data_IF_641581473284
#
_entry.id   IF_641581473284
#
_cell.length_a   1.000
_cell.length_b   1.000
_cell.length_c   1.000
_cell.angle_alpha   90.00
_cell.angle_beta   90.00
_cell.angle_gamma   90.00
#
_symmetry.space_group_name_H-M   'P 1'
#
loop_
_entity.id
_entity.type
_entity.pdbx_description
1 polymer ?
#
# COMPACT_ATOMS: atom_id res chain seq x y z
N UNK A 1 36.25 11.01 8.91
CA UNK A 1 36.58 10.32 8.00
C UNK A 1 35.41 9.39 8.04
N UNK A 2 34.05 9.26 7.42
CA UNK A 2 32.96 8.87 6.97
C UNK A 2 33.15 7.71 6.28
N UNK A 3 33.46 6.57 6.95
CA UNK A 3 33.74 5.66 5.38
C UNK A 3 32.27 5.14 4.78
N UNK A 4 32.68 5.32 3.76
CA UNK A 4 31.52 5.04 2.18
C UNK A 4 31.01 3.51 2.82
N UNK A 5 29.43 3.36 3.33
CA UNK A 5 29.34 1.94 3.40
C UNK A 5 29.89 0.90 1.96
N UNK A 6 30.33 -0.09 2.11
CA UNK A 6 30.94 -0.92 0.94
C UNK A 6 29.48 -1.77 0.29
N UNK A 7 29.40 -1.26 -1.11
CA UNK A 7 28.15 -1.97 -1.91
C UNK A 7 28.32 -3.17 -1.17
N UNK A 8 26.96 -3.88 -1.02
CA UNK A 8 26.35 -4.48 -0.43
C UNK A 8 26.36 -5.73 -1.86
N UNK A 9 26.71 -7.05 -1.55
CA UNK A 9 26.90 -8.27 -2.83
C UNK A 9 25.37 -7.97 -3.49
N UNK A 10 25.34 -8.54 -4.58
CA UNK A 10 23.62 -8.05 -4.90
C UNK A 10 23.21 -9.43 -4.89
N UNK A 11 23.51 -10.34 -4.55
CA UNK A 11 22.98 -11.75 -3.49
C UNK A 11 21.97 -11.24 -2.05
N UNK A 12 22.40 -10.14 -1.27
CA UNK A 12 22.33 -9.96 -0.28
C UNK A 12 21.10 -8.70 0.08
N UNK A 13 20.75 -8.27 -1.08
CA UNK A 13 20.16 -6.91 -1.66
C UNK A 13 18.78 -7.39 -1.11
N UNK A 14 17.89 -6.82 -0.92
CA UNK A 14 16.61 -6.82 -0.72
C UNK A 14 15.69 -6.72 -1.94
N UNK A 15 14.91 -7.58 -2.49
CA UNK A 15 14.27 -7.72 -3.51
C UNK A 15 12.50 -7.79 -3.78
N UNK A 16 11.92 -7.26 -5.00
CA UNK A 16 10.44 -8.07 -4.71
C UNK A 16 10.17 -8.53 -5.56
N UNK A 17 9.79 -9.58 -4.98
CA UNK A 17 10.04 -11.08 -5.75
C UNK A 17 8.46 -11.86 -6.25
N UNK A 18 7.34 -10.94 -5.96
CA UNK A 18 6.28 -11.43 -6.22
C UNK A 18 4.85 -10.14 -5.85
N UNK A 19 4.08 -9.92 -6.03
CA UNK A 19 3.04 -8.94 -6.06
C UNK A 19 1.50 -9.66 -6.05
N UNK A 20 1.04 -9.03 -5.60
CA UNK A 20 -0.66 -9.12 -5.54
C UNK A 20 -1.49 -7.82 -5.75
N UNK A 21 -2.41 -7.92 -6.47
CA UNK A 21 -3.12 -6.41 -6.21
C UNK A 21 -4.92 -6.99 -6.27
N UNK A 22 -5.86 -6.13 -5.26
CA UNK A 22 -7.20 -5.62 -5.34
C UNK A 22 -7.20 -4.30 -5.51
N UNK A 23 -8.26 -4.31 -6.70
CA UNK A 23 -8.47 -2.82 -6.76
C UNK A 23 -9.82 -2.37 -7.43
N UNK A 24 -10.13 -0.94 -7.51
CA UNK A 24 -11.24 -0.91 -8.30
C UNK A 24 -11.15 -1.24 -10.25
N UNK A 25 -9.98 -2.11 -10.49
CA UNK A 25 -10.40 -2.82 -11.76
C UNK A 25 -10.60 -3.88 -11.08
N UNK A 26 -10.53 -4.70 -10.03
CA UNK A 26 -10.65 -5.80 -9.91
C UNK A 26 -10.07 -7.03 -9.50
N UNK A 27 -9.78 -8.08 -9.00
CA UNK A 27 -9.34 -8.80 -8.39
C UNK A 27 -8.12 -9.34 -9.39
N UNK A 28 -6.49 -9.19 -8.96
CA UNK A 28 -5.68 -10.00 -9.35
C UNK A 28 -4.63 -8.85 -10.49
N UNK A 29 -3.17 -8.99 -10.72
CA UNK A 29 -2.32 -8.41 -10.86
C UNK A 29 -2.90 -7.74 -12.80
N UNK A 30 -3.54 -8.62 -13.05
CA UNK A 30 -3.83 -8.33 -14.69
C UNK A 30 -4.92 -7.41 -15.02
N UNK A 31 -6.08 -7.33 -14.49
CA UNK A 31 -7.35 -6.49 -14.86
C UNK A 31 -6.56 -5.00 -13.78
N UNK A 32 -5.39 -5.35 -12.87
CA UNK A 32 -4.87 -3.93 -12.56
C UNK A 32 -4.31 -3.28 -13.20
N UNK A 33 -2.73 -4.38 -14.42
CA UNK A 33 -1.93 -3.84 -15.30
C UNK A 33 -2.63 -3.26 -16.67
N UNK A 34 -3.37 -3.90 -16.91
CA UNK A 34 -4.37 -4.01 -18.51
C UNK A 34 -5.07 -2.12 -18.05
N UNK A 35 -6.28 -1.79 -16.98
CA UNK A 35 -6.35 -0.72 -16.98
C UNK A 35 -5.50 0.05 -16.48
N UNK A 36 -4.88 0.03 -15.94
CA UNK A 36 -3.68 1.56 -15.22
C UNK A 36 -3.00 1.53 -17.18
N UNK A 37 -2.07 0.35 -17.83
CA UNK A 37 -1.95 1.07 -18.47
C UNK A 37 -2.35 1.69 -19.94
N UNK A 38 -3.78 1.04 -19.44
CA UNK A 38 -4.79 1.93 -20.67
C UNK A 38 -5.18 3.24 -20.33
N UNK A 39 -4.49 3.96 -19.12
CA UNK A 39 -5.01 4.98 -18.41
C UNK A 39 -6.78 4.74 -18.00
N UNK A 40 -7.34 4.21 -17.99
CA UNK A 40 -8.79 3.75 -17.63
C UNK A 40 -8.98 4.01 -16.44
N UNK A 41 -10.24 4.90 -16.22
CA UNK A 41 -10.36 5.81 -15.15
C UNK A 41 -11.52 4.33 -14.33
N UNK A 42 -11.27 4.28 -13.26
CA UNK A 42 -11.95 2.71 -12.47
C UNK A 42 -12.65 3.50 -11.61
N UNK A 43 -12.68 4.86 -11.15
CA UNK A 43 -13.67 5.78 -10.12
C UNK A 43 -14.77 5.52 -11.31
N UNK A 44 -16.16 5.30 -9.89
CA UNK A 44 -17.84 5.24 -11.33
C UNK A 44 -18.66 5.63 -10.13
N UNK A 45 -19.56 6.42 -10.75
CA UNK A 45 -21.01 6.67 -9.82
C UNK A 45 -21.31 5.78 -8.60
N UNK A 46 -21.34 6.71 -7.84
CA UNK A 46 -22.02 5.77 -6.43
C UNK A 46 -23.41 5.55 -6.04
N UNK A 47 -23.59 4.31 -6.11
CA UNK A 47 -25.07 3.35 -5.75
C UNK A 47 -25.69 4.76 -4.20
N UNK A 48 -26.52 5.37 -4.60
CA UNK A 48 -26.46 6.34 -3.46
C UNK A 48 -27.34 5.19 -2.14
N UNK A 49 -27.92 4.53 -2.66
CA UNK A 49 -29.47 3.41 -1.93
C UNK A 49 -28.40 2.36 -1.45
N UNK A 50 -27.68 2.18 -2.30
CA UNK A 50 -25.91 1.39 -1.60
C UNK A 50 -25.44 2.11 -0.44
N UNK A 51 -24.66 2.88 -0.38
CA UNK A 51 -23.53 3.90 -0.39
C UNK A 51 -24.30 5.38 0.27
N UNK A 52 -24.65 5.68 1.16
CA UNK A 52 -25.82 6.68 1.18
C UNK A 52 -24.43 7.90 1.64
N UNK A 53 -23.38 8.44 1.25
CA UNK A 53 -22.05 9.07 1.09
C UNK A 53 -21.83 10.39 0.34
N UNK A 54 -21.33 11.58 0.70
CA UNK A 54 -21.42 12.88 0.04
C UNK A 54 -20.24 12.53 -1.15
N UNK A 55 -19.92 11.80 -1.91
CA UNK A 55 -19.49 11.53 -2.65
C UNK A 55 -19.84 10.94 -4.61
N UNK A 56 -20.29 11.97 -5.51
CA UNK A 56 -20.83 11.40 -6.65
C UNK A 56 -20.14 10.08 -7.36
N UNK A 57 -18.62 9.88 -6.37
CA UNK A 57 -17.60 9.01 -7.31
C UNK A 57 -16.86 8.28 -6.60
N UNK A 58 -17.10 6.91 -6.49
CA UNK A 58 -15.64 6.03 -5.97
C UNK A 58 -14.90 5.02 -6.80
N UNK A 59 -13.87 4.99 -6.61
CA UNK A 59 -13.26 3.51 -7.15
C UNK A 59 -13.53 2.25 -6.04
N UNK A 60 -14.53 1.40 -6.17
CA UNK A 60 -14.76 0.29 -5.64
C UNK A 60 -14.41 -0.74 -6.21
N UNK A 61 -14.08 -1.57 -5.47
CA UNK A 61 -13.90 -3.42 -6.16
C UNK A 61 -14.83 -3.83 -6.72
N UNK A 62 -15.06 -4.47 -7.83
CA UNK A 62 -16.74 -4.42 -8.68
C UNK A 62 -16.64 -5.58 -7.85
N UNK A 63 -17.99 -5.53 -7.36
CA UNK A 63 -18.92 -7.14 -7.25
C UNK A 63 -18.40 -7.29 -6.05
N UNK A 64 -17.45 -7.47 -5.48
CA UNK A 64 -16.28 -7.88 -4.08
C UNK A 64 -17.44 -7.90 -3.14
N UNK A 65 -17.65 -9.48 -3.16
CA UNK A 65 -18.33 -10.44 -1.75
C UNK A 65 -17.42 -11.26 -0.69
N UNK A 66 -17.07 -10.95 0.33
CA UNK A 66 -16.03 -12.08 0.72
C UNK A 66 -16.54 -13.47 1.00
N UNK A 67 -17.73 -13.48 0.72
CA UNK A 67 -18.44 -14.76 1.16
C UNK A 67 -18.52 -15.54 -0.33
N UNK A 68 -18.41 -14.90 -1.21
CA UNK A 68 -18.20 -15.19 -2.42
C UNK A 68 -16.72 -15.36 -2.89
N UNK A 69 -15.94 -15.03 -2.61
CA UNK A 69 -14.44 -14.90 -2.93
C UNK A 69 -13.80 -16.01 -1.91
N UNK A 70 -13.35 -15.75 -0.66
CA UNK A 70 -13.11 -16.75 0.38
C UNK A 70 -13.93 -18.11 0.52
N UNK A 71 -15.38 -18.55 0.33
CA UNK A 71 -16.23 -18.96 1.13
C UNK A 71 -16.57 -18.47 2.12
N UNK A 72 -17.56 -19.78 2.46
CA UNK A 72 -18.36 -19.06 4.02
C UNK A 72 -17.38 -19.91 5.62
N UNK A 73 -16.52 -20.79 5.35
CA UNK A 73 -15.59 -20.87 6.14
C UNK A 73 -14.59 -19.61 6.91
N UNK A 74 -14.88 -19.00 8.29
CA UNK A 74 -13.97 -18.41 9.04
C UNK A 74 -14.37 -16.84 8.49
N UNK A 75 -15.44 -16.22 7.59
CA UNK A 75 -15.43 -14.92 7.05
C UNK A 75 -16.63 -14.16 7.70
N UNK A 76 -17.61 -14.89 8.83
CA UNK A 76 -18.66 -14.01 9.47
C UNK A 76 -18.21 -13.65 9.52
N UNK A 77 -17.74 -12.94 10.60
CA UNK A 77 -17.11 -11.44 11.16
C UNK A 77 -15.98 -10.53 10.70
N UNK A 78 -15.53 -11.21 9.29
CA UNK A 78 -14.55 -10.42 8.86
C UNK A 78 -15.58 -9.12 8.46
N UNK A 79 -15.18 -8.26 8.75
CA UNK A 79 -15.31 -6.61 7.44
C UNK A 79 -14.33 -6.48 6.55
N UNK A 80 -14.62 -5.27 5.95
CA UNK A 80 -14.31 -5.37 4.36
C UNK A 80 -13.19 -5.14 4.14
N UNK A 81 -12.36 -4.34 5.24
CA UNK A 81 -10.90 -4.34 5.35
C UNK A 81 -10.14 -5.33 5.21
N UNK A 82 -10.64 -6.11 6.45
CA UNK A 82 -10.05 -7.27 6.65
C UNK A 82 -10.42 -9.12 5.35
N UNK A 83 -11.28 -8.58 4.33
CA UNK A 83 -11.82 -9.26 3.35
C UNK A 83 -10.53 -8.92 1.91
N UNK A 84 -10.76 -7.56 1.79
CA UNK A 84 -10.00 -7.27 0.93
C UNK A 84 -8.34 -7.85 1.18
N UNK A 85 -7.90 -7.10 2.73
CA UNK A 85 -6.78 -7.62 3.05
C UNK A 85 -5.87 -9.46 2.60
N UNK A 86 -7.40 -10.30 3.24
CA UNK A 86 -7.36 -11.72 3.41
C UNK A 86 -7.11 -12.15 2.03
N UNK A 87 -7.73 -11.88 1.09
CA UNK A 87 -7.83 -12.28 -0.73
C UNK A 87 -6.83 -11.96 -0.87
N UNK A 88 -5.94 -10.47 -1.03
CA UNK A 88 -4.69 -10.07 -1.74
C UNK A 88 -3.80 -11.22 -1.03
N UNK A 89 -3.88 -11.07 0.08
CA UNK A 89 -2.52 -11.83 0.76
C UNK A 89 -2.36 -13.48 0.37
N UNK A 90 -3.88 -14.30 -0.31
CA UNK A 90 -4.20 -15.07 -0.89
C UNK A 90 -3.35 -15.41 -2.04
N UNK A 91 -3.77 -14.05 -2.63
CA UNK A 91 -3.82 -14.44 -4.51
C UNK A 91 -1.48 -14.14 -4.37
N UNK A 92 -1.15 -13.14 -3.40
CA UNK A 92 0.32 -13.42 -3.58
C UNK A 92 0.78 -14.64 -3.45
N UNK A 93 -0.01 -15.75 -2.07
CA UNK A 93 0.90 -16.87 -1.76
C UNK A 93 0.48 -17.62 -2.62
N UNK A 94 -0.95 -17.96 -3.63
CA UNK A 94 -0.48 -18.50 -4.84
C UNK A 94 0.01 -18.74 -6.19
N UNK A 95 0.33 -17.49 -5.82
CA UNK A 95 1.15 -16.92 -7.41
C UNK A 95 2.57 -17.33 -6.69
N UNK A 96 2.77 -16.74 -5.95
CA UNK A 96 4.49 -16.81 -5.31
C UNK A 96 5.15 -17.79 -4.36
N UNK A 97 4.13 -18.04 -3.39
CA UNK A 97 4.05 -18.79 -1.99
C UNK A 97 5.39 -20.02 -2.17
N UNK A 98 5.04 -20.51 -2.71
CA UNK A 98 6.12 -21.54 -3.32
C UNK A 98 7.42 -21.86 -2.57
N UNK A 99 7.77 -22.86 -1.61
CA UNK A 99 8.55 -22.77 -0.39
C UNK A 99 8.20 -21.75 0.42
N UNK A 100 7.62 -21.04 0.72
CA UNK A 100 7.63 -20.36 1.98
C UNK A 100 6.53 -20.94 3.07
N UNK A 101 5.85 -22.05 2.43
CA UNK A 101 4.81 -22.54 3.88
C UNK A 101 5.72 -23.68 4.19
N UNK A 102 7.53 -24.06 3.78
CA UNK A 102 8.32 -24.49 4.30
C UNK A 102 8.93 -24.03 5.57
N UNK A 103 9.19 -22.97 5.29
CA UNK A 103 9.17 -22.45 6.92
C UNK A 103 8.38 -20.80 7.50
N UNK A 104 6.96 -21.28 7.96
CA UNK A 104 6.31 -20.45 7.96
C UNK A 104 6.13 -19.43 9.26
N UNK A 105 7.31 -19.77 10.30
CA UNK A 105 7.73 -18.82 11.36
C UNK A 105 9.11 -17.96 11.04
N UNK A 106 9.07 -18.43 9.48
CA UNK A 106 10.20 -16.79 8.88
C UNK A 106 9.29 -16.28 8.13
N UNK A 107 8.37 -16.76 7.66
CA UNK A 107 7.20 -16.13 6.80
C UNK A 107 6.60 -15.37 7.69
N UNK A 108 6.52 -14.12 7.49
CA UNK A 108 5.53 -12.77 8.12
C UNK A 108 4.64 -12.18 6.85
N UNK A 109 4.09 -11.15 7.43
CA UNK A 109 3.40 -10.12 7.04
C UNK A 109 3.69 -8.71 7.81
N UNK A 110 3.71 -7.42 6.66
CA UNK A 110 4.05 -6.19 7.19
C UNK A 110 2.71 -5.32 6.56
N UNK A 111 1.36 -5.16 7.31
CA UNK A 111 0.41 -4.68 6.43
C UNK A 111 0.16 -3.26 7.07
N UNK A 112 -0.25 -2.88 5.94
CA UNK A 112 -0.85 -1.02 6.40
C UNK A 112 -1.99 -0.83 6.16
N UNK A 113 -2.39 -0.18 6.80
CA UNK A 113 -4.21 -0.23 7.04
C UNK A 113 -3.98 1.38 8.12
N UNK A 114 -5.57 2.02 8.06
CA UNK A 114 -6.61 2.93 8.71
C UNK A 114 -7.17 1.92 9.68
N UNK A 115 -7.41 0.82 9.42
CA UNK A 115 -8.00 0.48 10.13
C UNK A 115 -9.41 0.39 9.48
N UNK A 116 -10.44 -0.69 10.03
CA UNK A 116 -11.99 -0.44 10.02
C UNK A 116 -12.64 1.05 10.47
N UNK A 117 -12.72 2.13 9.72
CA UNK A 117 -13.64 3.09 10.53
C UNK A 117 -14.77 2.63 10.70
N UNK A 118 -15.67 1.64 9.35
CA UNK A 118 -16.57 1.14 9.60
C UNK A 118 -17.21 0.65 10.82
N UNK A 119 -16.38 -0.86 11.27
CA UNK A 119 -16.65 -1.47 12.49
C UNK A 119 -16.29 -0.38 13.45
N UNK A 120 -15.10 0.31 13.63
CA UNK A 120 -15.39 1.41 15.06
C UNK A 120 -16.64 1.68 15.79
N UNK A 121 -17.04 2.83 14.29
CA UNK A 121 -17.93 3.39 14.49
C UNK A 121 -19.07 2.83 14.70
N UNK A 122 -19.85 1.67 13.95
CA UNK A 122 -20.84 0.83 14.22
C UNK A 122 -20.61 0.53 15.27
N UNK A 123 -19.51 -0.32 16.08
CA UNK A 123 -19.49 -0.82 17.70
C UNK A 123 -19.44 0.24 18.52
N UNK A 124 -18.99 1.53 18.45
CA UNK A 124 -19.05 2.67 19.17
C UNK A 124 -20.36 2.88 19.67
N UNK A 125 -21.18 3.16 18.38
CA UNK A 125 -22.71 3.67 17.98
C UNK A 125 -23.53 2.36 19.15
N UNK A 126 -23.28 0.90 18.66
CA UNK A 126 -23.99 0.27 19.18
C UNK A 126 -23.46 0.09 21.39
N UNK A 127 -22.82 0.40 21.13
CA UNK A 127 -22.30 0.67 22.58
C UNK A 127 -22.69 2.20 23.63
N UNK A 128 -22.83 3.33 22.80
CA UNK A 128 -23.41 4.85 23.26
C UNK A 128 -24.85 4.28 22.95
N UNK A 129 -25.41 3.80 22.00
CA UNK A 129 -26.69 3.98 21.65
C UNK A 129 -27.80 3.11 22.44
N UNK A 130 -26.86 1.47 22.60
CA UNK A 130 -27.99 0.70 23.05
C UNK A 130 -28.66 0.66 24.00
N UNK A 131 -29.92 0.15 24.54
CA UNK A 131 -30.41 -0.41 25.64
C UNK A 131 -29.68 -0.59 27.01
N UNK A 132 -28.84 -1.00 26.94
CA UNK A 132 -27.56 -0.91 27.80
C UNK A 132 -26.09 -0.98 27.12
N UNK A 133 -25.55 -0.14 27.83
CA UNK A 133 -23.82 0.39 26.80
C UNK A 133 -22.47 -0.58 26.81
N UNK A 134 -23.26 -1.69 27.77
CA UNK A 134 -22.02 -2.71 27.88
C UNK A 134 -22.21 -4.31 27.27
N UNK A 135 -23.70 -3.95 26.82
CA UNK A 135 -24.35 -4.79 25.47
C UNK A 135 -24.24 -5.07 24.09
N UNK A 136 -22.70 -5.25 23.94
CA UNK A 136 -22.33 -5.11 22.59
C UNK A 136 -21.92 -6.70 22.17
N UNK A 137 -21.84 -6.94 20.66
CA UNK A 137 -21.95 -8.28 20.55
C UNK A 137 -19.79 -7.98 20.43
N UNK A 138 -19.85 -9.27 21.53
CA UNK A 138 -18.11 -9.55 21.57
C UNK A 138 -17.08 -9.97 20.26
N UNK A 139 -18.05 -10.77 19.19
CA UNK A 139 -17.51 -10.96 18.06
C UNK A 139 -17.13 -10.00 17.06
N UNK A 140 -17.70 -8.73 17.44
CA UNK A 140 -17.64 -8.08 16.41
C UNK A 140 -16.23 -6.76 16.85
N UNK A 141 -16.12 -6.87 17.96
CA UNK A 141 -14.99 -6.45 18.75
C UNK A 141 -13.43 -6.29 18.01
N UNK A 142 -13.22 -7.64 18.03
CA UNK A 142 -11.78 -7.55 16.77
C UNK A 142 -11.71 -7.13 15.62
N UNK A 143 -12.18 -6.57 15.05
CA UNK A 143 -12.48 -5.45 13.97
C UNK A 143 -12.55 -4.34 14.36
N UNK A 144 -12.50 -3.41 15.68
CA UNK A 144 -12.25 -2.13 16.15
C UNK A 144 -11.03 -2.00 16.03
N UNK A 145 -10.32 -2.73 16.21
CA UNK A 145 -8.17 -2.26 15.99
C UNK A 145 -7.44 -2.74 15.15
N UNK A 146 -6.85 -2.01 14.58
CA UNK A 146 -6.17 -2.12 13.07
C UNK A 146 -5.39 -2.65 12.93
N UNK A 147 -5.43 -3.93 13.93
CA UNK A 147 -4.80 -5.30 13.73
C UNK A 147 -5.58 -6.45 13.29
N UNK A 148 -6.43 -6.58 13.04
CA UNK A 148 -7.45 -7.12 12.93
C UNK A 148 -7.25 -7.81 11.38
N UNK A 149 -6.84 -7.49 10.39
CA UNK A 149 -7.34 -6.93 9.11
C UNK A 149 -5.26 -8.44 8.77
N UNK A 150 -4.44 -7.93 9.30
CA UNK A 150 -3.40 -8.53 9.89
C UNK A 150 -3.25 -9.86 10.17
N UNK A 151 -4.15 -9.67 11.44
CA UNK A 151 -3.74 -10.78 12.28
C UNK A 151 -4.64 -12.08 11.67
N UNK A 152 -6.03 -11.82 10.87
CA UNK A 152 -6.58 -12.24 10.23
C UNK A 152 -6.28 -13.18 9.07
N UNK A 153 -5.28 -12.36 8.48
CA UNK A 153 -4.67 -12.96 7.39
C UNK A 153 -3.50 -13.81 7.64
N UNK A 154 -2.67 -13.74 8.64
CA UNK A 154 -1.95 -14.98 8.82
C UNK A 154 -2.02 -15.76 9.74
N UNK A 155 -3.42 -15.70 10.40
CA UNK A 155 -4.21 -16.98 10.72
C UNK A 155 -4.63 -17.69 9.71
N UNK A 156 -5.68 -17.28 8.70
CA UNK A 156 -5.49 -18.21 7.76
C UNK A 156 -4.80 -18.69 6.87
N UNK A 157 -3.80 -17.94 6.21
CA UNK A 157 -2.46 -18.50 5.30
C UNK A 157 -1.74 -19.05 6.08
N UNK A 158 -1.93 -19.15 7.63
CA UNK A 158 -0.45 -20.15 8.58
C UNK A 158 0.84 -19.56 8.48
N UNK A 159 0.31 -17.91 8.44
CA UNK A 159 2.07 -17.05 8.32
C UNK A 159 2.47 -16.93 10.18
N UNK A 160 3.95 -17.37 10.56
CA UNK A 160 3.97 -17.43 11.86
C UNK A 160 5.09 -16.71 12.34
N UNK A 161 5.86 -16.19 10.89
CA UNK A 161 6.86 -14.96 11.67
C UNK A 161 6.46 -13.55 11.86
N UNK A 162 7.05 -12.43 11.84
CA UNK A 162 6.46 -11.28 12.56
C UNK A 162 5.12 -10.69 11.58
N UNK A 163 4.32 -9.90 12.79
CA UNK A 163 3.50 -10.38 12.17
C UNK A 163 3.03 -8.77 12.80
N UNK A 164 3.27 -7.81 12.10
CA UNK A 164 2.79 -5.96 11.95
C UNK A 164 2.25 -5.27 11.56
N UNK A 165 1.49 -4.92 11.71
CA UNK A 165 0.64 -3.04 11.28
C UNK A 165 1.42 -1.90 11.71
N UNK A 166 0.86 -1.19 10.62
CA UNK A 166 1.48 0.29 10.12
C UNK A 166 0.39 0.99 9.93
N UNK A 167 0.65 2.49 10.41
CA UNK A 167 -0.27 3.88 9.58
C UNK A 167 0.63 4.84 9.34
N UNK A 168 0.17 5.49 8.66
CA UNK A 168 0.86 6.51 7.92
C UNK A 168 0.45 7.48 6.88
N UNK A 169 -1.11 7.42 6.76
CA UNK A 169 -2.05 7.85 5.96
C UNK A 169 -1.46 7.51 4.59
N UNK A 170 -1.30 8.02 3.78
CA UNK A 170 -0.71 7.86 2.31
C UNK A 170 0.39 7.45 2.17
N UNK A 171 1.35 7.78 2.80
CA UNK A 171 2.53 6.89 2.84
C UNK A 171 3.05 5.48 2.98
N UNK A 172 1.58 5.03 4.23
CA UNK A 172 1.60 3.44 4.85
C UNK A 172 2.50 2.94 3.94
N UNK A 173 2.19 2.32 2.62
CA UNK A 173 2.29 1.83 2.07
C UNK A 173 4.00 1.53 1.52
N UNK A 174 4.38 2.87 1.48
CA UNK A 174 5.87 2.63 1.62
C UNK A 174 6.58 2.34 3.03
N UNK A 175 6.00 2.97 4.08
CA UNK A 175 6.94 3.08 5.53
C UNK A 175 6.41 1.23 5.39
N UNK A 176 5.13 0.41 5.08
CA UNK A 176 5.72 -0.84 5.77
C UNK A 176 6.43 -1.83 4.95
N UNK A 177 7.00 -1.10 3.60
CA UNK A 177 8.18 -2.18 2.96
C UNK A 177 9.41 -2.08 3.36
N UNK A 178 9.62 -0.42 3.81
CA UNK A 178 10.63 0.16 4.89
C UNK A 178 10.68 -1.14 6.09
N UNK A 179 9.65 -0.84 6.90
CA UNK A 179 9.82 -2.05 8.26
C UNK A 179 9.80 -3.55 7.87
N UNK A 180 9.45 -3.79 6.57
CA UNK A 180 9.59 -5.13 6.20
C UNK A 180 11.19 -5.49 5.70
N UNK A 181 11.53 -4.62 5.24
CA UNK A 181 13.13 -4.20 4.72
C UNK A 181 13.82 -4.46 5.89
N UNK A 182 13.76 -3.72 7.51
CA UNK A 182 14.36 -3.76 8.74
C UNK A 182 14.39 -5.38 9.33
N UNK A 183 13.41 -5.82 9.05
CA UNK A 183 13.09 -7.23 10.13
C UNK A 183 13.57 -8.07 9.07
N UNK A 184 13.24 -7.85 7.78
CA UNK A 184 14.61 -8.58 6.92
C UNK A 184 16.56 -8.62 6.81
N UNK A 185 17.05 -7.18 7.18
CA UNK A 185 17.73 -6.90 7.09
C UNK A 185 18.43 -7.64 8.40
N UNK A 186 17.50 -7.24 9.60
CA UNK A 186 17.74 -7.70 10.76
C UNK A 186 17.69 -9.26 11.30
N UNK A 187 17.36 -10.31 10.32
CA UNK A 187 17.19 -11.87 10.47
C UNK A 187 16.05 -12.17 10.99
N UNK A 188 14.93 -11.27 11.44
CA UNK A 188 13.94 -11.79 11.96
C UNK A 188 12.82 -12.73 11.14
N UNK A 189 13.04 -12.33 9.71
CA UNK A 189 12.58 -13.38 8.97
C UNK A 189 13.15 -13.56 7.62
N UNK A 190 13.13 -14.26 6.86
CA UNK A 190 13.36 -15.01 5.12
C UNK A 190 12.88 -14.35 4.58
N UNK A 191 10.84 -14.23 4.45
CA UNK A 191 10.52 -13.62 3.54
C UNK A 191 9.44 -13.26 4.07
N UNK A 192 9.09 -12.16 3.96
CA UNK A 192 8.39 -11.19 4.03
C UNK A 192 6.79 -10.34 3.14
N UNK A 193 5.52 -10.57 3.50
CA UNK A 193 4.70 -9.94 2.60
C UNK A 193 4.60 -8.70 3.09
N UNK A 194 4.69 -7.58 2.50
CA UNK A 194 4.78 -6.12 3.03
C UNK A 194 3.45 -5.36 1.28
N UNK A 195 3.15 -4.53 2.18
CA UNK A 195 1.69 -3.29 1.83
C UNK A 195 0.93 -2.92 2.27
N UNK A 196 -0.17 -2.88 1.46
CA UNK A 196 -1.26 -1.90 2.58
C UNK A 196 -2.52 -2.24 1.98
N UNK A 197 -3.19 -2.22 2.78
CA UNK A 197 -5.13 -2.66 2.35
C UNK A 197 -6.20 -1.34 3.07
N UNK A 198 -6.91 -0.51 2.59
CA UNK A 198 -8.19 0.08 2.66
C UNK A 198 -9.35 -0.25 2.20
N UNK A 199 -9.88 0.28 3.07
CA UNK A 199 -11.78 -0.16 2.63
C UNK A 199 -12.48 1.56 2.44
N UNK A 200 -13.39 1.02 1.48
CA UNK A 200 -14.20 1.94 1.72
C UNK A 200 -15.97 2.21 2.48
N UNK A 201 -16.42 2.70 3.01
CA UNK A 201 -17.45 2.72 4.39
C UNK A 201 -17.97 3.88 3.66
N UNK A 202 -19.21 4.06 4.40
CA UNK A 202 -20.26 4.98 4.56
C UNK A 202 -19.59 6.41 5.67
N UNK A 203 -18.55 5.41 6.64
CA UNK A 203 -18.73 6.30 8.06
C UNK A 203 -17.14 6.73 7.44
N UNK A 204 -16.20 6.26 6.73
CA UNK A 204 -14.86 6.56 5.94
C UNK A 204 -14.98 7.66 5.35
N UNK A 205 -15.95 7.49 4.43
CA UNK A 205 -16.24 8.87 3.65
C UNK A 205 -16.95 9.87 4.46
N UNK A 206 -17.71 9.94 5.19
CA UNK A 206 -18.21 11.37 5.86
C UNK A 206 -17.22 11.87 6.56
N UNK A 207 -16.25 10.94 7.40
CA UNK A 207 -15.11 11.22 7.84
C UNK A 207 -14.25 12.11 7.21
N UNK A 208 -13.86 11.82 6.07
CA UNK A 208 -13.06 12.27 5.09
C UNK A 208 -13.43 13.95 4.64
N UNK A 209 -14.83 13.54 3.92
CA UNK A 209 -15.21 14.81 4.17
C UNK A 209 -15.23 16.13 4.63
N UNK A 210 -15.19 14.98 5.95
CA UNK A 210 -15.23 16.26 7.58
C UNK A 210 -14.08 16.61 7.53
N UNK A 211 -13.02 16.01 7.06
CA UNK A 211 -11.38 16.92 7.29
C UNK A 211 -11.10 17.12 6.43
N UNK A 212 -11.66 17.11 4.72
CA UNK A 212 -11.19 18.05 4.19
C UNK A 212 -11.61 19.02 4.51
N UNK A 213 -12.72 19.46 4.89
CA UNK A 213 -13.61 20.57 5.23
C UNK A 213 -14.55 21.24 4.38
N UNK A 214 -15.30 20.09 3.92
CA UNK A 214 -15.96 20.12 3.07
C UNK A 214 -15.61 21.15 1.53
N UNK A 215 -14.49 20.87 1.21
CA UNK A 215 -13.47 21.45 -0.17
C UNK A 215 -13.74 20.72 -1.25
N UNK A 216 -14.28 21.59 -2.27
CA UNK A 216 -14.89 21.37 -3.77
C UNK A 216 -13.57 20.27 -4.62
N UNK A 217 -12.70 20.27 -3.92
CA UNK A 217 -11.02 19.61 -4.72
C UNK A 217 -11.00 18.42 -4.58
N UNK A 218 -11.84 17.87 -3.39
CA UNK A 218 -12.13 16.17 -2.70
C UNK A 218 -11.92 15.25 -4.33
N UNK A 219 -11.11 14.58 -4.12
CA UNK A 219 -10.76 13.25 -4.77
C UNK A 219 -11.86 12.08 -4.42
N UNK A 220 -12.51 11.73 -5.79
CA UNK A 220 -12.79 10.12 -5.09
C UNK A 220 -12.09 9.41 -4.39
N UNK A 221 -12.75 8.75 -3.30
CA UNK A 221 -12.40 7.73 -2.31
C UNK A 221 -12.35 6.60 -3.40
N UNK A 222 -11.22 6.00 -3.04
CA UNK A 222 -10.54 4.35 -3.33
C UNK A 222 -10.46 3.37 -2.33
N UNK A 223 -10.40 2.35 -2.41
CA UNK A 223 -10.90 0.69 -2.10
C UNK A 223 -9.57 0.00 -2.55
N UNK A 224 -8.84 -0.66 -2.14
CA UNK A 224 -8.41 -2.33 -2.13
C UNK A 224 -6.80 -2.75 -1.27
N UNK A 225 -5.94 -3.51 -2.10
CA UNK A 225 -4.98 -3.60 -1.47
C UNK A 225 -3.84 -4.06 -2.24
N UNK A 226 -2.69 -3.48 -2.31
CA UNK A 226 -1.41 -3.99 -3.38
C UNK A 226 -0.07 -4.53 -1.92
N UNK A 227 0.06 -5.58 -1.76
CA UNK A 227 1.26 -6.60 -1.53
C UNK A 227 2.32 -6.84 -2.00
N UNK A 228 3.28 -6.79 -2.06
CA UNK A 228 4.62 -8.09 -2.03
C UNK A 228 5.08 -8.55 -1.35
N UNK A 229 5.56 -9.33 -2.08
CA UNK A 229 6.52 -10.57 -1.30
C UNK A 229 8.27 -9.68 -1.57
N UNK A 230 8.62 -9.47 0.03
CA UNK A 230 9.90 -9.23 -0.24
C UNK A 230 11.11 -10.67 0.46
N UNK A 231 12.40 -10.89 -0.06
CA UNK A 231 12.89 -11.25 0.54
C UNK A 231 14.78 -11.02 -0.15
N UNK A 232 15.55 -11.84 0.20
CA UNK A 232 17.19 -11.57 -0.41
C UNK A 232 16.62 -12.27 -2.02
N UNK A 233 17.54 -11.39 -2.52
CA UNK A 233 17.68 -12.13 -3.85
C UNK A 233 18.49 -14.02 -4.22
N UNK A 234 18.93 -13.95 -2.96
CA UNK A 234 19.72 -15.74 -2.75
C UNK A 234 17.86 -16.25 -2.74
N UNK A 235 16.90 -15.85 -1.98
CA UNK A 235 16.08 -16.78 -1.32
C UNK A 235 14.90 -16.73 -2.50
N UNK A 236 14.69 -15.57 -3.14
CA UNK A 236 14.25 -15.72 -4.48
C UNK A 236 15.25 -16.36 -5.59
N UNK A 237 16.15 -16.37 -6.00
CA UNK A 237 16.80 -17.45 -6.45
C UNK A 237 16.14 -18.89 -6.24
N UNK A 238 16.44 -19.41 -5.39
CA UNK A 238 16.55 -20.36 -4.48
C UNK A 238 14.72 -20.89 -5.12
N UNK A 239 14.23 -20.47 -4.61
CA UNK A 239 12.31 -20.13 -4.75
C UNK A 239 12.58 -20.47 -6.06
N UNK A 240 13.20 -20.02 -7.11
CA UNK A 240 12.45 -20.10 -8.61
C UNK A 240 11.97 -18.74 -9.05
N UNK A 241 12.22 -17.70 -8.08
CA UNK A 241 11.46 -16.61 -8.60
C UNK A 241 12.22 -15.63 -8.87
N UNK A 242 11.33 -14.85 -9.81
CA UNK A 242 12.14 -13.74 -10.92
C UNK A 242 12.30 -12.48 -9.80
N UNK A 243 13.43 -11.87 -9.59
CA UNK A 243 13.34 -10.54 -9.44
C UNK A 243 12.58 -9.39 -10.21
N UNK A 244 11.84 -8.58 -9.65
CA UNK A 244 11.05 -7.73 -10.27
C UNK A 244 11.55 -6.21 -10.36
N UNK A 245 12.01 -6.06 -9.17
CA UNK A 245 12.52 -5.32 -8.40
C UNK A 245 13.84 -5.15 -6.97
N UNK A 246 14.57 -4.29 -7.00
CA UNK A 246 15.49 -4.30 -5.53
C UNK A 246 15.25 -2.92 -5.04
N UNK A 247 14.80 -3.29 -3.89
CA UNK A 247 14.42 -1.99 -2.80
C UNK A 247 16.27 -1.11 -2.41
N UNK A 248 16.10 -0.15 -3.39
CA UNK A 248 17.63 0.76 -2.71
C UNK A 248 18.17 1.45 -1.56
N UNK A 249 16.70 1.97 -1.25
CA UNK A 249 16.34 2.48 -0.26
C UNK A 249 15.07 3.32 0.14
N UNK A 250 14.57 4.10 1.42
CA UNK A 250 13.37 4.39 1.45
C UNK A 250 13.90 5.81 2.86
N UNK A 251 13.19 7.20 2.44
CA UNK A 251 13.63 7.81 3.31
C UNK A 251 12.04 8.45 3.68
N UNK A 252 12.02 9.46 4.84
CA UNK A 252 10.80 9.22 5.41
C UNK A 252 11.21 10.73 6.28
N UNK A 253 9.93 11.58 6.56
CA UNK A 253 10.48 12.89 7.38
C UNK A 253 9.16 13.60 7.51
N UNK A 254 8.62 13.95 8.84
CA UNK A 254 7.31 14.84 9.26
C UNK A 254 7.72 15.87 9.21
N UNK A 255 6.78 16.75 8.46
CA UNK A 255 6.36 18.30 8.51
C UNK A 255 5.03 18.66 9.27
N UNK A 256 5.69 20.14 10.38
CA UNK A 256 4.88 20.60 11.20
C UNK A 256 3.37 21.19 10.21
N UNK A 257 4.17 21.98 9.61
CA UNK A 257 3.15 22.97 8.73
C UNK A 257 2.97 22.47 7.53
N UNK A 258 1.65 22.64 6.64
CA UNK A 258 1.41 21.84 5.53
C UNK A 258 2.22 22.94 3.89
N UNK A 259 2.48 23.95 4.48
CA UNK A 259 3.68 24.61 3.50
C UNK A 259 5.23 23.96 3.45
N UNK A 260 5.64 22.85 4.19
CA UNK A 260 6.56 22.41 4.42
C UNK A 260 6.82 21.23 4.06
N UNK A 261 5.99 20.62 3.86
CA UNK A 261 5.69 19.49 3.12
C UNK A 261 6.65 18.61 1.53
N UNK A 262 6.45 19.98 0.87
CA UNK A 262 7.46 20.31 -0.49
C UNK A 262 8.76 19.74 0.12
N UNK A 263 9.58 21.14 1.00
CA UNK A 263 10.74 20.83 1.19
C UNK A 263 11.34 19.51 1.76
N UNK A 264 10.19 19.07 2.46
CA UNK A 264 10.72 17.76 3.36
C UNK A 264 10.70 16.87 2.37
N UNK A 265 9.48 16.75 1.93
CA UNK A 265 9.80 15.71 0.25
C UNK A 265 11.11 15.38 -0.74
N UNK A 266 11.66 17.17 -1.00
CA UNK A 266 12.61 17.02 -1.59
C UNK A 266 13.73 16.99 -0.96
N UNK A 267 13.97 16.69 0.29
CA UNK A 267 14.91 16.49 1.40
C UNK A 267 15.00 15.03 1.45
N UNK A 268 14.12 13.92 0.93
CA UNK A 268 13.89 12.45 1.44
C UNK A 268 14.21 12.19 0.05
N UNK A 269 14.02 12.72 -1.46
CA UNK A 269 14.33 12.39 -2.53
C UNK A 269 15.74 12.96 -2.88
N UNK A 270 16.42 13.67 -2.25
CA UNK A 270 18.14 13.85 -2.74
C UNK A 270 18.51 13.03 -1.78
N UNK A 271 18.10 12.89 -0.44
CA UNK A 271 18.85 11.75 0.65
C UNK A 271 18.74 10.12 -0.08
N UNK A 272 17.64 9.83 -0.70
CA UNK A 272 17.74 8.33 -1.22
C UNK A 272 18.40 8.25 -2.79
N UNK A 273 18.31 9.60 -3.33
CA UNK A 273 19.18 9.13 -4.55
C UNK A 273 20.56 9.10 -4.30
N UNK A 274 21.45 10.13 -3.58
CA UNK A 274 22.64 10.00 -2.76
C UNK A 274 22.82 9.09 -2.32
N UNK A 275 22.12 8.26 -1.25
CA UNK A 275 22.44 7.19 -0.33
C UNK A 275 22.72 5.79 -1.63
N UNK A 276 21.88 6.03 -2.96
CA UNK A 276 22.03 4.98 -3.58
C UNK A 276 23.04 5.33 -5.09
N UNK A 277 23.93 6.52 -4.97
CA UNK A 277 24.97 7.01 -5.76
C UNK A 277 24.69 7.23 -6.91
N UNK A 278 23.75 7.94 -7.01
CA UNK A 278 22.81 8.12 -8.50
C UNK A 278 22.33 9.43 -8.21
N UNK A 279 21.85 10.31 -9.64
CA UNK A 279 21.56 11.31 -9.80
C UNK A 279 20.07 11.25 -10.28
N UNK A 280 19.52 12.73 -10.46
CA UNK A 280 17.81 12.78 -10.96
C UNK A 280 17.66 12.63 -12.03
N UNK A 281 19.23 12.46 -13.26
CA UNK A 281 19.01 11.95 -14.33
C UNK A 281 18.61 11.04 -14.67
N UNK A 282 18.85 9.59 -13.72
CA UNK A 282 19.16 8.35 -14.06
C UNK A 282 17.62 8.02 -13.37
N UNK A 283 16.80 8.32 -12.65
CA UNK A 283 15.40 8.17 -12.56
C UNK A 283 14.81 7.75 -14.23
N UNK A 284 14.23 6.79 -14.22
CA UNK A 284 13.37 6.16 -15.50
C UNK A 284 11.88 6.12 -15.46
N UNK A 285 11.20 6.21 -14.07
CA UNK A 285 10.45 6.04 -14.02
C UNK A 285 9.71 6.98 -12.78
N UNK A 286 8.57 7.43 -12.64
CA UNK A 286 8.20 8.37 -10.90
C UNK A 286 6.43 7.91 -11.11
N UNK A 287 6.34 7.44 -9.95
CA UNK A 287 4.99 7.28 -9.28
C UNK A 287 4.58 8.08 -8.30
N UNK A 288 4.33 9.10 -8.33
CA UNK A 288 3.69 10.38 -7.14
C UNK A 288 2.76 10.31 -6.40
N UNK A 289 2.37 10.78 -5.60
CA UNK A 289 1.10 10.47 -4.76
C UNK A 289 0.40 11.23 -5.48
N UNK A 290 -0.09 12.34 -5.96
CA UNK A 290 -0.35 13.66 -6.86
C UNK A 290 -1.60 13.67 -5.54
N UNK A 291 -1.16 14.48 -4.28
CA UNK A 291 -2.75 14.76 -3.76
C UNK A 291 -3.16 15.91 -4.21
N UNK A 292 -4.52 16.34 -4.17
CA UNK A 292 -5.00 17.17 -4.47
C UNK A 292 -5.02 18.84 -3.23
N UNK A 293 -4.91 19.85 -4.73
CA UNK A 293 -4.61 21.16 -4.27
C UNK A 293 -3.06 21.85 -3.72
N UNK A 294 -3.19 22.60 -2.75
CA UNK A 294 -1.82 22.89 -2.49
C UNK A 294 -0.37 21.99 -1.87
N UNK A 295 -0.64 20.90 -1.64
CA UNK A 295 -0.17 19.74 -1.58
C UNK A 295 0.43 18.88 -2.70
N UNK A 296 -0.59 18.53 -3.91
CA UNK A 296 0.29 18.30 -5.04
C UNK A 296 0.85 19.29 -5.70
N UNK A 297 1.12 20.58 -5.69
CA UNK A 297 1.69 21.71 -5.83
C UNK A 297 3.55 21.57 -5.44
N UNK A 298 2.90 21.31 -4.06
CA UNK A 298 4.43 21.00 -3.32
C UNK A 298 5.16 19.78 -3.97
N UNK A 299 4.33 18.78 -4.15
CA UNK A 299 4.92 17.74 -4.55
C UNK A 299 5.48 17.61 -6.08
N UNK A 300 4.70 18.03 -7.02
CA UNK A 300 5.33 18.89 -8.56
C UNK A 300 6.60 19.19 -8.28
N UNK A 301 7.10 20.29 -7.35
CA UNK A 301 7.88 21.11 -7.29
C UNK A 301 9.43 20.31 -6.60
N UNK A 302 8.94 19.79 -5.55
CA UNK A 302 9.37 18.73 -4.97
C UNK A 302 10.54 18.04 -5.82
N UNK A 303 9.46 17.43 -7.27
CA UNK A 303 10.03 16.63 -8.06
C UNK A 303 10.34 17.39 -9.27
N UNK A 304 10.65 18.57 -9.25
CA UNK A 304 11.10 19.59 -9.95
C UNK A 304 12.72 18.93 -10.45
N UNK A 305 13.13 18.91 -11.72
CA UNK A 305 14.18 18.44 -11.98
C UNK A 305 14.47 16.65 -11.92
N UNK A 306 13.66 15.83 -11.22
CA UNK A 306 13.60 14.67 -11.56
C UNK A 306 13.40 14.38 -12.69
N UNK A 307 14.50 13.69 -13.72
CA UNK A 307 13.80 12.87 -15.07
C UNK A 307 12.59 11.50 -15.16
N UNK A 308 12.18 10.76 -16.08
CA UNK A 308 11.61 9.76 -16.04
C UNK A 308 10.02 10.29 -16.13
N UNK A 309 9.13 9.09 -16.84
CA UNK A 309 7.60 9.34 -17.04
C UNK A 309 6.92 9.11 -15.26
N UNK A 310 6.07 9.97 -15.42
CA UNK A 310 5.17 10.16 -14.43
C UNK A 310 4.33 9.01 -14.62
N UNK A 311 3.76 7.84 -13.74
CA UNK A 311 2.74 7.22 -13.40
C UNK A 311 1.82 7.97 -12.69
N UNK A 312 0.43 8.68 -12.68
CA UNK A 312 -0.42 8.97 -12.29
C UNK A 312 -1.33 7.88 -11.58
N UNK A 313 -1.59 7.64 -10.27
CA UNK A 313 -2.35 6.34 -10.12
C UNK A 313 -3.68 6.77 -9.42
N UNK A 314 -3.72 7.69 -8.39
CA UNK A 314 -4.59 8.32 -7.59
C UNK A 314 -5.67 8.99 -8.69
N UNK A 315 -5.74 9.81 -9.89
CA UNK A 315 -6.84 9.99 -10.58
C UNK A 315 -7.75 8.93 -11.65
N UNK A 316 -6.89 7.64 -11.34
CA UNK A 316 -7.67 6.68 -12.21
C UNK A 316 -8.33 5.90 -11.26
N UNK A 317 -7.92 5.38 -10.03
CA UNK A 317 -8.37 4.52 -9.04
C UNK A 317 -9.06 5.32 -7.53
N UNK A 318 -8.69 6.40 -7.41
CA UNK A 318 -9.11 7.40 -6.31
C UNK A 318 -8.20 6.90 -5.85
N UNK A 319 -9.01 8.46 -4.32
CA UNK A 319 -7.60 8.10 -3.11
C UNK A 319 -7.67 6.69 -2.09
N UNK A 320 -6.78 5.75 -2.04
CA UNK A 320 -7.18 4.72 -1.19
C UNK A 320 -6.04 4.88 0.22
N UNK A 321 -5.61 6.15 0.49
CA UNK A 321 -5.22 6.21 2.04
C UNK A 321 -3.91 5.90 2.34
N UNK A 322 -4.12 4.61 3.10
CA UNK A 322 -3.31 3.92 2.94
C UNK A 322 -2.57 2.85 2.20
N UNK A 323 -3.81 2.30 1.46
CA UNK A 323 -3.04 1.67 -0.07
C UNK A 323 -2.77 2.41 -1.11
N UNK A 324 -2.51 3.57 -1.47
CA UNK A 324 -2.55 4.93 -1.97
C UNK A 324 -0.82 4.32 -2.28
N UNK A 325 0.01 4.56 -1.63
CA UNK A 325 1.37 3.89 -2.16
C UNK A 325 1.82 2.91 -2.14
N UNK A 326 1.25 2.26 -2.04
CA UNK A 326 1.02 0.12 -2.31
C UNK A 326 0.54 0.32 -3.97
N UNK A 327 -0.21 0.86 -4.16
CA UNK A 327 -1.12 0.78 -5.42
C UNK A 327 0.06 1.47 -6.50
N UNK A 328 0.65 2.66 -6.12
CA UNK A 328 1.97 2.73 -6.72
C UNK A 328 3.37 2.18 -6.99
N UNK A 329 3.37 1.52 -6.17
CA UNK A 329 4.64 0.68 -6.24
C UNK A 329 4.23 -0.70 -7.36
N UNK A 330 2.91 -1.02 -6.69
CA UNK A 330 2.28 -1.74 -8.14
C UNK A 330 2.30 -1.34 -9.47
N UNK A 331 1.47 -0.18 -9.33
CA UNK A 331 1.71 0.60 -10.96
C UNK A 331 3.27 0.48 -11.47
N UNK A 332 4.15 0.98 -10.67
CA UNK A 332 5.54 0.59 -11.18
C UNK A 332 6.23 -0.51 -11.99
N UNK A 333 5.75 -1.71 -10.94
CA UNK A 333 5.68 -3.22 -11.10
C UNK A 333 4.99 -3.68 -12.37
N UNK A 334 4.14 -3.06 -12.98
CA UNK A 334 2.67 -3.17 -13.96
C UNK A 334 3.68 -2.39 -14.93
N UNK A 335 4.22 -1.34 -15.45
CA UNK A 335 4.91 -0.87 -16.21
C UNK A 335 6.26 -1.75 -16.44
N UNK A 336 7.26 -1.60 -15.18
CA UNK A 336 8.10 -2.32 -15.78
C UNK A 336 7.95 -4.15 -16.34
N UNK A 337 7.00 -4.53 -15.87
CA UNK A 337 6.75 -5.91 -16.58
C UNK A 337 6.01 -5.76 -17.81
N UNK A 338 5.80 -4.62 -18.83
CA UNK A 338 4.89 -4.11 -19.86
C UNK A 338 6.23 -3.35 -21.13
N UNK A 339 7.55 -3.24 -20.30
CA UNK A 339 8.17 -2.19 -20.66
C UNK A 339 9.77 -2.52 -20.57
N UNK A 340 9.86 -3.56 -21.31
CA UNK A 340 11.76 -4.28 -20.97
C UNK A 340 12.43 -3.26 -20.81
N UNK A 341 12.42 -2.20 -21.51
CA UNK A 341 13.70 -1.25 -21.47
C UNK A 341 13.50 -0.21 -20.25
N UNK A 342 13.00 -0.49 -19.37
CA UNK A 342 13.06 -0.47 -17.85
C UNK A 342 13.62 -1.23 -17.12
N UNK A 343 13.94 -2.43 -17.94
CA UNK A 343 15.16 -3.73 -16.68
C UNK A 343 16.40 -3.03 -16.46
N UNK A 344 17.03 -2.52 -15.51
CA UNK A 344 17.82 -2.66 -14.68
C UNK A 344 17.75 -0.36 -14.62
N UNK A 345 16.39 -0.13 -14.94
CA UNK A 345 16.23 1.55 -14.50
C UNK A 345 15.91 1.92 -13.33
N UNK A 346 15.59 3.11 -12.91
CA UNK A 346 15.43 3.25 -11.91
C UNK A 346 14.22 3.82 -11.36
N UNK A 347 13.30 3.25 -10.33
CA UNK A 347 12.04 3.81 -10.13
C UNK A 347 11.96 5.11 -8.90
N UNK A 348 11.11 6.00 -8.82
CA UNK A 348 11.21 6.88 -7.78
C UNK A 348 9.55 6.71 -7.06
N UNK A 349 9.25 6.13 -5.99
CA UNK A 349 7.96 6.51 -5.41
C UNK A 349 8.28 7.63 -4.81
N UNK A 350 7.07 8.33 -4.51
CA UNK A 350 6.71 9.43 -3.63
C UNK A 350 5.45 9.01 -3.05
N UNK A 351 5.46 9.78 -1.46
CA UNK A 351 3.85 10.54 -0.63
C UNK A 351 3.74 11.47 0.27
N UNK A 352 3.25 11.86 0.09
CA UNK A 352 2.96 13.27 0.84
C UNK A 352 1.52 12.71 1.70
N UNK A 353 1.43 12.79 2.73
CA UNK A 353 0.42 12.38 3.83
C UNK A 353 -0.43 14.21 4.47
N UNK A 354 -1.09 14.76 4.54
CA UNK A 354 -1.61 15.37 4.89
C UNK A 354 -1.57 15.87 6.53
N UNK A 355 -1.27 14.37 7.02
CA UNK A 355 -1.02 14.39 8.35
C UNK A 355 0.13 15.15 9.04
N UNK A 356 1.22 14.97 8.24
CA UNK A 356 2.33 15.60 8.35
C UNK A 356 3.52 14.71 7.81
N UNK A 357 3.36 13.44 7.28
CA UNK A 357 4.56 12.86 6.78
C UNK A 357 4.62 12.70 5.09
N UNK A 358 5.91 12.84 4.86
CA UNK A 358 6.25 12.46 3.69
C UNK A 358 7.31 11.26 3.77
N UNK A 359 7.32 10.53 1.81
CA UNK A 359 8.13 9.72 2.35
C UNK A 359 8.27 9.25 0.47
N UNK A 360 10.11 8.65 0.53
CA UNK A 360 10.33 8.48 -1.29
C UNK A 360 10.95 7.78 -1.17
N UNK A 361 11.06 6.28 -2.04
CA UNK A 361 11.37 5.00 -1.94
C UNK A 361 12.04 4.91 -3.19
N UNK A 362 13.39 4.66 -3.51
CA UNK A 362 14.23 4.28 -4.38
C UNK A 362 13.91 2.65 -5.03
N UNK A 363 13.81 2.21 -6.38
CA UNK A 363 13.89 1.14 -6.84
C UNK A 363 14.99 1.04 -7.66
N UNK A 364 15.21 -0.51 -8.17
CA UNK A 364 15.88 -0.67 -9.20
C UNK A 364 14.90 -1.53 -10.11
N UNK A 365 14.73 -1.53 -11.36
CA UNK A 365 13.96 -2.30 -11.73
C UNK A 365 14.32 -3.99 -12.67
N UNK A 366 14.03 -5.13 -12.33
CA UNK A 366 14.36 -6.39 -12.61
C UNK A 366 13.97 -6.87 -14.17
#
# INVERSE_FOLDING_TARGET
MTATPAAQPRERRLVISGWAVTSPYGLGRRSFAEGLLDGTKATSAVDGGQWPVPYGEAGLIPGFDIKAVLGRKGTRSMDRATGIAVVTVGELLEDFGQGLAADPEKTGLVLGTSGSVQSIMDFTKDALTGEKPYLVDPARFPNTVMNCPTGQSAIRHTLKGPNVTVSGGSATGLLALNYASRLLRGGHANALLAGAAEEFSVQRARLERVADHGGAEADPLGEGAALFLLESGEAAREGGRRVLATVLGSRFRAFPESGRAGAALARCVAEVLADAGVGPEDVALVAPGTPPGQLGKQEESALEGIGGERIAVRPLVGDATAASAAFQLAAVLAHAGAQPALVDRLALVTALDRDGTVGATLLRLG
#
